data_IF_156887518913
#
_entry.id   IF_156887518913
#
_cell.length_a   1.000
_cell.length_b   1.000
_cell.length_c   1.000
_cell.angle_alpha   90.00
_cell.angle_beta   90.00
_cell.angle_gamma   90.00
#
_symmetry.space_group_name_H-M   'P 1'
#
loop_
_entity.id
_entity.type
_entity.pdbx_description
1 polymer ?
#
# COMPACT_ATOMS: atom_id res chain seq x y z
N UNK A 1 -9.17 16.06 -12.56
CA UNK A 1 -9.39 15.20 -11.49
C UNK A 1 -9.96 13.85 -11.53
N UNK A 2 -9.44 13.22 -10.49
CA UNK A 2 -9.35 11.84 -9.96
C UNK A 2 -11.02 11.86 -9.28
N UNK A 3 -11.86 10.63 -9.37
CA UNK A 3 -13.01 10.61 -8.69
C UNK A 3 -13.21 9.14 -7.94
N UNK A 4 -11.76 8.47 -7.67
CA UNK A 4 -11.83 7.03 -6.94
C UNK A 4 -11.78 7.69 -5.39
N UNK A 5 -11.99 6.39 -4.61
CA UNK A 5 -11.86 6.37 -3.04
C UNK A 5 -11.41 5.19 -2.68
N UNK A 6 -10.29 5.09 -2.09
CA UNK A 6 -9.29 5.03 -1.25
C UNK A 6 -9.90 3.22 -0.69
N UNK A 7 -9.33 1.83 -1.82
CA UNK A 7 -9.53 0.79 -1.60
C UNK A 7 -8.71 -0.30 -0.22
N UNK A 8 -9.22 -0.90 0.25
CA UNK A 8 -8.49 -1.43 1.40
C UNK A 8 -6.69 -2.78 0.36
N UNK A 9 -5.91 -2.71 1.22
CA UNK A 9 -4.84 -3.64 1.34
C UNK A 9 -4.90 -5.15 1.16
N UNK A 10 -4.88 -5.57 0.17
CA UNK A 10 -4.54 -7.36 0.71
C UNK A 10 -3.44 -7.90 0.89
N UNK A 11 -2.86 -8.13 1.98
CA UNK A 11 -1.27 -8.03 2.04
C UNK A 11 -1.10 -9.87 2.51
N UNK A 12 -0.21 -10.42 1.86
CA UNK A 12 0.61 -11.68 2.16
C UNK A 12 2.02 -11.47 2.83
N UNK A 13 2.03 -12.41 3.48
CA UNK A 13 4.11 -12.48 3.45
C UNK A 13 4.33 -14.19 3.36
N UNK A 14 6.00 -14.08 3.42
CA UNK A 14 6.38 -15.26 4.05
C UNK A 14 6.23 -16.90 5.22
N UNK A 15 5.87 -15.88 5.85
CA UNK A 15 5.68 -16.42 7.27
C UNK A 15 4.17 -17.33 7.52
N UNK A 16 3.87 -18.39 7.32
CA UNK A 16 2.82 -18.82 7.32
C UNK A 16 1.83 -19.12 8.58
N UNK A 17 1.13 -19.24 9.09
CA UNK A 17 0.00 -19.46 10.07
C UNK A 17 0.65 -20.71 10.98
N UNK A 18 0.62 -21.04 11.84
CA UNK A 18 1.02 -22.15 12.15
C UNK A 18 2.75 -21.98 12.80
N UNK A 19 3.57 -21.60 12.07
CA UNK A 19 5.05 -21.04 12.18
C UNK A 19 5.18 -21.22 13.27
N UNK A 20 6.46 -21.79 13.78
CA UNK A 20 6.86 -21.98 14.79
C UNK A 20 8.16 -21.30 14.21
N UNK A 21 8.89 -20.12 15.10
CA UNK A 21 10.13 -19.17 15.16
C UNK A 21 10.67 -19.25 16.45
N UNK A 22 11.68 -19.38 16.83
CA UNK A 22 12.73 -19.21 17.80
C UNK A 22 12.83 -17.88 18.39
N UNK A 23 12.58 -17.31 19.64
CA UNK A 23 12.80 -16.07 19.60
C UNK A 23 13.81 -15.11 19.54
N UNK A 24 15.21 -16.00 20.56
CA UNK A 24 16.14 -15.47 20.55
C UNK A 24 16.40 -14.63 21.58
N UNK A 25 17.22 -13.37 21.45
CA UNK A 25 17.01 -12.57 22.54
C UNK A 25 16.11 -11.04 21.71
N UNK A 26 15.39 -11.03 23.06
CA UNK A 26 14.53 -9.81 22.94
C UNK A 26 14.35 -8.96 23.84
N UNK A 27 14.30 -7.28 23.69
CA UNK A 27 13.61 -6.51 24.13
C UNK A 27 12.71 -6.71 25.39
N UNK A 28 12.87 -6.22 26.94
CA UNK A 28 11.51 -6.35 27.75
C UNK A 28 10.22 -5.03 27.19
N UNK A 29 10.73 -4.41 26.76
CA UNK A 29 9.82 -3.56 26.24
C UNK A 29 9.41 -4.30 24.92
N UNK A 30 9.95 -4.66 23.93
CA UNK A 30 8.65 -5.59 22.79
C UNK A 30 8.66 -6.78 23.40
N UNK A 31 9.26 -7.50 24.10
CA UNK A 31 8.31 -8.92 24.78
C UNK A 31 6.90 -8.57 25.25
N UNK A 32 6.76 -7.58 26.35
CA UNK A 32 6.06 -6.57 27.31
C UNK A 32 4.65 -6.29 25.91
N UNK A 33 5.67 -5.56 24.87
CA UNK A 33 4.14 -4.96 23.62
C UNK A 33 3.63 -6.24 22.56
N UNK A 34 4.24 -7.19 22.65
CA UNK A 34 3.74 -8.44 22.08
C UNK A 34 3.13 -9.12 22.48
N UNK A 35 2.47 -9.02 23.78
CA UNK A 35 1.54 -10.25 24.82
C UNK A 35 0.12 -9.36 24.71
N UNK A 36 -0.82 -9.93 24.20
CA UNK A 36 -2.35 -9.79 23.88
C UNK A 36 -2.67 -8.69 25.50
N UNK A 37 -3.13 -7.23 24.94
CA UNK A 37 -3.66 -6.94 26.43
C UNK A 37 -4.98 -7.79 26.93
N UNK A 38 -5.52 -7.85 26.50
CA UNK A 38 -6.75 -8.84 26.75
C UNK A 38 -6.33 -10.26 27.52
N UNK A 39 -4.96 -10.91 27.17
CA UNK A 39 -4.84 -12.52 27.37
C UNK A 39 -4.87 -12.20 29.11
N UNK A 40 -5.74 -13.29 29.60
CA UNK A 40 -5.88 -13.57 31.13
C UNK A 40 -5.64 -14.92 31.50
N UNK A 41 -4.88 -14.80 32.69
CA UNK A 41 -4.68 -16.10 33.58
C UNK A 41 -5.44 -16.32 34.76
N UNK A 42 -5.67 -17.29 35.03
CA UNK A 42 -6.66 -18.09 35.90
C UNK A 42 -5.95 -18.99 36.99
N UNK A 43 -5.85 -18.12 38.40
CA UNK A 43 -4.64 -18.75 39.45
C UNK A 43 -5.76 -20.41 40.05
N UNK A 44 -5.11 -20.90 41.01
CA UNK A 44 -5.85 -21.99 41.17
C UNK A 44 -6.90 -22.04 42.63
N UNK A 45 -6.81 -20.35 42.44
CA UNK A 45 -8.14 -20.24 43.64
C UNK A 45 -9.31 -19.73 42.72
N UNK A 46 -9.12 -19.74 41.55
CA UNK A 46 -9.88 -18.77 40.10
C UNK A 46 -9.94 -17.57 40.21
N UNK A 47 -9.18 -16.74 40.86
CA UNK A 47 -8.92 -15.44 40.46
C UNK A 47 -8.49 -15.61 38.68
N UNK A 48 -8.88 -14.63 38.36
CA UNK A 48 -8.80 -14.04 36.85
C UNK A 48 -7.62 -12.79 36.77
N UNK A 49 -6.31 -13.01 35.97
CA UNK A 49 -5.61 -11.59 36.23
C UNK A 49 -5.04 -11.54 34.64
N UNK A 50 -4.51 -10.35 34.19
CA UNK A 50 -4.21 -10.02 33.12
C UNK A 50 -2.64 -10.53 33.52
N UNK A 51 -2.58 -10.51 32.21
CA UNK A 51 -1.06 -11.47 31.28
C UNK A 51 -0.48 -10.40 31.81
N UNK A 52 -0.80 -9.68 30.67
CA UNK A 52 0.38 -8.44 30.12
C UNK A 52 0.92 -7.29 31.98
N UNK A 53 -0.07 -7.30 32.93
CA UNK A 53 0.22 -6.76 33.82
C UNK A 53 1.11 -7.51 34.46
N UNK A 54 0.52 -9.13 35.14
CA UNK A 54 1.68 -9.27 35.65
C UNK A 54 2.84 -9.73 35.20
N UNK A 55 3.34 -9.80 34.06
CA UNK A 55 4.92 -9.92 33.36
C UNK A 55 5.34 -8.63 33.94
N UNK A 56 4.87 -7.40 33.77
CA UNK A 56 5.19 -6.06 33.59
C UNK A 56 5.53 -5.80 35.05
N UNK A 57 4.95 -6.61 36.27
CA UNK A 57 5.16 -6.18 37.54
C UNK A 57 6.23 -7.51 37.94
N UNK A 58 6.32 -8.58 37.51
CA UNK A 58 6.90 -9.62 37.77
C UNK A 58 8.67 -9.26 36.95
N UNK A 59 8.72 -8.49 35.74
CA UNK A 59 9.85 -8.33 35.62
C UNK A 59 10.13 -7.16 36.16
N UNK A 60 9.45 -6.08 37.12
CA UNK A 60 10.34 -5.46 37.48
C UNK A 60 10.58 -5.65 39.06
N UNK A 61 10.87 -6.89 39.44
CA UNK A 61 11.23 -7.54 40.30
C UNK A 61 13.15 -7.60 40.58
N UNK A 62 14.17 -6.61 40.89
CA UNK A 62 15.20 -6.85 40.66
C UNK A 62 15.87 -8.41 40.64
N UNK A 63 15.20 -9.34 41.59
CA UNK A 63 15.76 -10.85 41.27
C UNK A 63 15.16 -11.59 40.64
N UNK A 64 14.32 -10.96 39.63
CA UNK A 64 14.14 -11.55 38.52
C UNK A 64 14.34 -11.05 37.18
N UNK A 65 14.86 -10.02 37.27
CA UNK A 65 15.42 -9.25 36.26
C UNK A 65 17.22 -10.18 36.01
N UNK A 66 17.84 -10.42 37.20
CA UNK A 66 18.97 -11.15 37.34
C UNK A 66 18.66 -11.85 36.69
N UNK A 67 18.04 -12.64 36.63
CA UNK A 67 17.51 -14.24 36.47
C UNK A 67 16.62 -14.55 35.05
N UNK A 68 16.62 -13.80 34.58
CA UNK A 68 15.81 -13.44 33.20
C UNK A 68 16.12 -12.91 32.10
N UNK A 69 17.29 -11.80 32.23
CA UNK A 69 17.54 -10.89 31.53
C UNK A 69 18.75 -10.69 31.16
N UNK A 70 19.49 -10.30 30.22
CA UNK A 70 21.30 -9.66 30.14
C UNK A 70 21.80 -8.73 30.87
N UNK A 71 21.02 -8.33 31.91
CA UNK A 71 21.09 -6.91 32.84
C UNK A 71 21.07 -5.71 31.51
N UNK A 72 21.02 -5.52 30.10
CA UNK A 72 21.20 -5.02 29.55
C UNK A 72 19.61 -4.15 29.01
N UNK A 73 18.25 -4.82 29.56
CA UNK A 73 17.24 -4.96 28.98
C UNK A 73 16.47 -5.76 28.48
N UNK A 74 17.33 -6.79 28.00
CA UNK A 74 16.59 -7.84 26.71
C UNK A 74 16.58 -9.09 27.26
N UNK A 75 15.43 -10.02 27.44
CA UNK A 75 15.58 -10.97 27.67
C UNK A 75 16.17 -12.04 27.14
N UNK A 76 16.80 -12.93 28.00
CA UNK A 76 17.64 -14.34 27.19
C UNK A 76 16.94 -14.92 26.62
N UNK A 77 17.70 -15.66 25.31
CA UNK A 77 17.70 -16.17 24.24
C UNK A 77 16.83 -17.60 24.62
N UNK A 78 17.84 -18.19 25.76
CA UNK A 78 17.66 -19.19 26.70
C UNK A 78 15.78 -18.89 27.32
N UNK A 79 15.91 -18.09 27.96
CA UNK A 79 14.97 -17.91 28.54
C UNK A 79 13.18 -17.71 27.58
N UNK A 80 13.51 -16.36 26.42
CA UNK A 80 12.80 -15.76 25.31
C UNK A 80 11.91 -17.35 24.65
N UNK A 81 12.63 -18.36 24.27
CA UNK A 81 12.35 -19.28 23.71
C UNK A 81 11.80 -19.37 22.78
N UNK A 82 10.83 -19.74 22.21
CA UNK A 82 9.96 -20.08 20.88
C UNK A 82 8.55 -19.69 20.63
N UNK A 83 7.99 -19.07 19.59
CA UNK A 83 6.42 -18.47 19.08
C UNK A 83 6.24 -18.90 18.33
N UNK A 84 4.68 -20.03 18.46
CA UNK A 84 3.76 -19.93 17.29
C UNK A 84 3.17 -18.85 16.74
N UNK A 85 3.36 -18.37 15.17
CA UNK A 85 2.65 -16.68 15.14
C UNK A 85 1.51 -17.60 14.18
N UNK A 86 0.88 -16.54 14.08
CA UNK A 86 -0.69 -16.34 13.28
C UNK A 86 -0.64 -15.03 13.13
N UNK A 87 -1.98 -15.30 12.26
CA UNK A 87 -2.10 -13.63 11.62
C UNK A 87 -1.35 -13.17 10.70
N UNK A 88 0.06 -12.97 10.75
CA UNK A 88 0.80 -12.94 9.38
C UNK A 88 0.73 -13.48 8.25
N UNK A 89 0.27 -14.72 7.95
CA UNK A 89 0.19 -15.10 6.72
C UNK A 89 -0.58 -14.47 5.38
N UNK A 90 -1.87 -13.95 6.17
CA UNK A 90 -2.94 -12.96 5.07
C UNK A 90 -3.18 -12.23 5.76
N UNK A 91 -3.69 -10.70 5.45
CA UNK A 91 -4.61 -10.06 6.14
C UNK A 91 -5.13 -9.00 4.91
N UNK A 92 -6.38 -7.64 5.54
CA UNK A 92 -6.94 -7.58 4.59
C UNK A 92 -6.79 -6.19 5.20
N UNK A 93 -5.69 -5.02 5.18
CA UNK A 93 -6.24 -3.81 6.08
C UNK A 93 -7.24 -2.44 5.34
N UNK A 94 -8.38 -2.58 6.07
CA UNK A 94 -9.59 -1.73 5.61
C UNK A 94 -9.38 -0.44 5.07
N UNK A 95 -8.77 -0.25 6.55
CA UNK A 95 -8.85 1.70 7.12
C UNK A 95 -7.90 2.40 6.24
N UNK A 96 -6.91 1.80 4.96
CA UNK A 96 -5.90 2.10 4.68
C UNK A 96 -5.70 2.14 2.82
N UNK A 97 -5.48 2.71 1.95
CA UNK A 97 -6.00 2.60 0.45
C UNK A 97 -5.09 4.25 -0.29
N UNK A 98 -5.15 4.26 -1.13
CA UNK A 98 -4.40 5.15 -2.07
C UNK A 98 -5.50 6.15 -3.09
N UNK A 99 -5.37 7.35 -2.98
CA UNK A 99 -5.97 8.07 -3.81
C UNK A 99 -5.02 9.38 -4.97
N UNK A 100 -5.88 9.01 -5.69
CA UNK A 100 -4.60 10.00 -7.27
C UNK A 100 -4.80 11.42 -6.78
N UNK A 101 -4.10 12.64 -6.89
CA UNK A 101 -3.90 13.61 -6.94
C UNK A 101 -4.47 14.85 -7.94
N UNK A 102 -4.70 15.72 -8.25
CA UNK A 102 -5.24 16.28 -9.67
C UNK A 102 -3.99 16.98 -10.18
N UNK A 103 -3.85 16.59 -11.74
CA UNK A 103 -2.37 17.11 -12.26
C UNK A 103 -2.86 17.64 -13.81
N UNK A 104 -2.19 18.93 -14.07
CA UNK A 104 -2.54 19.37 -15.88
C UNK A 104 -1.22 19.05 -16.17
N UNK A 105 -1.34 18.40 -17.49
CA UNK A 105 -0.08 18.57 -19.13
C UNK A 105 -0.96 18.93 -19.97
N UNK A 106 0.32 19.25 -20.58
CA UNK A 106 0.22 19.57 -22.20
C UNK A 106 -0.16 18.45 -23.21
N UNK A 107 -1.59 18.42 -23.70
CA UNK A 107 -2.25 17.61 -24.67
C UNK A 107 -2.24 18.39 -25.73
N UNK A 108 -2.22 16.75 -26.72
CA UNK A 108 -2.13 17.28 -28.44
C UNK A 108 -3.19 16.37 -28.80
N UNK A 109 -4.44 17.19 -29.50
CA UNK A 109 -5.71 16.21 -30.18
C UNK A 109 -4.98 16.08 -31.55
N UNK A 110 -5.11 15.33 -32.11
CA UNK A 110 -5.42 14.49 -33.66
C UNK A 110 -6.95 14.69 -33.89
N UNK A 111 -7.23 15.45 -35.31
CA UNK A 111 -8.56 14.74 -35.54
C UNK A 111 -8.69 14.64 -36.70
N UNK A 112 -9.34 13.39 -37.48
CA UNK A 112 -9.00 12.82 -38.71
C UNK A 112 -10.93 13.27 -38.85
N UNK A 113 -11.36 13.85 -40.05
CA UNK A 113 -12.32 14.31 -40.65
C UNK A 113 -12.71 13.09 -41.11
N UNK A 114 -13.81 12.09 -40.98
CA UNK A 114 -14.43 11.33 -42.35
C UNK A 114 -15.65 11.75 -42.82
N UNK A 115 -16.49 13.21 -42.74
CA UNK A 115 -17.20 14.00 -42.89
C UNK A 115 -17.13 15.09 -42.57
N UNK A 116 -18.67 16.23 -42.70
CA UNK A 116 -18.57 16.67 -41.68
C UNK A 116 -18.80 16.75 -40.65
N UNK A 117 -19.14 16.03 -39.73
CA UNK A 117 -19.86 15.44 -38.62
C UNK A 117 -19.28 14.49 -38.26
N UNK A 118 -18.55 13.29 -38.64
CA UNK A 118 -17.73 12.38 -38.16
C UNK A 118 -16.29 12.11 -37.75
N UNK A 119 -15.50 12.46 -37.04
CA UNK A 119 -14.25 12.38 -36.93
C UNK A 119 -13.40 11.10 -36.10
N UNK A 120 -12.38 10.84 -36.24
CA UNK A 120 -11.56 9.64 -35.49
C UNK A 120 -10.48 10.68 -34.69
N UNK A 121 -10.65 10.67 -33.20
CA UNK A 121 -9.87 11.66 -32.84
C UNK A 121 -8.58 10.88 -31.94
N UNK A 122 -7.82 11.02 -32.00
CA UNK A 122 -6.41 10.70 -31.49
C UNK A 122 -5.66 11.53 -30.17
N UNK A 123 -5.82 11.14 -29.03
CA UNK A 123 -4.92 12.08 -27.90
C UNK A 123 -3.88 11.56 -27.23
N UNK A 124 -3.14 12.66 -27.71
CA UNK A 124 -1.72 12.04 -26.58
C UNK A 124 -1.24 13.60 -26.31
N UNK A 125 0.31 13.30 -24.93
CA UNK A 125 0.57 14.46 -24.96
C UNK A 125 2.02 14.08 -23.84
N UNK A 126 1.73 14.58 -23.01
CA UNK A 126 3.31 14.98 -22.55
C UNK A 126 2.67 14.04 -21.35
N UNK A 127 3.50 12.86 -21.16
CA UNK A 127 2.63 12.26 -19.58
C UNK A 127 2.98 12.92 -18.18
N UNK A 128 1.93 12.79 -17.98
CA UNK A 128 1.97 14.04 -16.36
C UNK A 128 2.65 13.02 -15.45
N UNK A 129 3.48 13.91 -14.20
CA UNK A 129 3.84 13.07 -13.17
C UNK A 129 2.31 12.96 -12.25
N UNK A 130 2.05 12.42 -11.49
CA UNK A 130 0.94 12.32 -10.53
C UNK A 130 1.20 11.84 -9.41
N UNK A 131 0.94 12.37 -8.24
CA UNK A 131 0.86 12.48 -6.91
C UNK A 131 0.08 11.68 -6.31
N UNK A 132 0.37 10.13 -5.26
CA UNK A 132 -0.55 9.56 -5.14
C UNK A 132 -0.30 9.43 -3.64
N UNK A 133 -1.86 10.05 -3.15
CA UNK A 133 -1.94 10.60 -1.48
C UNK A 133 -2.08 8.89 -0.93
N UNK A 134 -1.43 8.71 0.46
CA UNK A 134 -2.08 7.83 1.02
C UNK A 134 -2.92 7.92 2.59
N UNK A 135 -3.93 7.11 2.35
CA UNK A 135 -4.88 7.06 3.52
C UNK A 135 -4.91 6.51 4.58
N UNK A 136 -4.82 6.71 5.45
CA UNK A 136 -4.94 5.07 6.86
C UNK A 136 -2.78 4.95 7.50
N UNK A 137 -3.11 4.13 8.30
CA UNK A 137 -2.15 3.06 8.71
C UNK A 137 -2.35 1.88 8.54
N UNK A 138 -0.91 0.69 7.96
CA UNK A 138 -0.78 -0.59 7.47
C UNK A 138 -0.42 -0.77 8.83
N UNK A 139 -1.51 -2.19 9.26
CA UNK A 139 -0.87 -2.81 11.00
C UNK A 139 -0.97 -4.26 9.99
N UNK A 140 -0.08 -4.91 10.85
CA UNK A 140 0.67 -6.18 10.35
C UNK A 140 -0.03 -6.69 12.00
N UNK A 141 -1.13 -7.45 11.96
CA UNK A 141 -1.85 -8.62 13.01
C UNK A 141 -1.08 -9.57 13.94
N UNK A 142 -0.03 -9.55 14.42
CA UNK A 142 0.21 -10.71 15.01
C UNK A 142 -0.29 -10.96 16.29
N UNK A 143 -0.09 -12.74 16.30
CA UNK A 143 -1.21 -13.27 17.15
C UNK A 143 -0.31 -14.98 17.27
N UNK A 144 -0.75 -15.62 18.25
CA UNK A 144 0.21 -16.76 18.15
C UNK A 144 0.16 -16.76 20.11
N UNK A 145 1.00 -17.81 20.09
CA UNK A 145 1.51 -17.99 21.83
C UNK A 145 3.25 -18.56 21.66
N UNK A 146 3.77 -17.76 22.44
CA UNK A 146 5.11 -18.15 22.93
C UNK A 146 5.27 -18.99 23.82
N UNK A 147 6.45 -19.81 23.83
CA UNK A 147 6.63 -21.42 24.94
C UNK A 147 8.04 -20.52 25.48
N UNK A 148 8.20 -20.62 26.59
CA UNK A 148 9.57 -20.49 27.53
C UNK A 148 9.91 -22.41 27.42
N UNK A 149 11.58 -22.28 27.39
CA UNK A 149 12.13 -23.68 27.73
C UNK A 149 12.44 -23.29 29.32
N UNK A 150 12.37 -22.07 29.90
CA UNK A 150 12.67 -22.06 31.10
C UNK A 150 11.90 -22.71 32.26
N UNK A 151 12.59 -23.54 33.39
CA UNK A 151 11.95 -24.06 34.03
C UNK A 151 10.67 -23.50 34.72
N UNK A 152 11.38 -22.19 35.45
CA UNK A 152 10.77 -21.69 36.68
C UNK A 152 9.93 -20.66 35.31
N UNK A 153 9.83 -20.09 34.34
CA UNK A 153 8.88 -19.82 33.93
C UNK A 153 7.80 -20.41 32.77
N UNK A 154 7.89 -21.83 32.91
CA UNK A 154 7.12 -23.05 32.66
C UNK A 154 6.26 -23.23 33.53
N UNK A 155 6.96 -22.79 35.06
CA UNK A 155 6.29 -23.37 36.64
C UNK A 155 5.03 -22.43 36.70
N UNK A 156 5.58 -20.88 35.89
CA UNK A 156 4.35 -20.21 36.56
C UNK A 156 3.62 -20.09 35.46
N UNK A 157 3.81 -19.94 34.32
CA UNK A 157 3.40 -19.87 32.82
C UNK A 157 3.40 -20.72 31.62
N UNK A 158 2.43 -22.21 32.27
CA UNK A 158 2.77 -23.25 31.92
C UNK A 158 2.00 -23.25 30.64
N UNK A 159 0.90 -22.83 29.98
CA UNK A 159 0.09 -22.60 28.51
C UNK A 159 1.13 -21.47 27.77
N UNK A 160 1.77 -20.72 28.64
CA UNK A 160 3.23 -20.01 27.85
C UNK A 160 2.49 -18.96 28.16
N UNK A 161 2.46 -17.93 26.59
CA UNK A 161 1.95 -16.51 26.32
C UNK A 161 1.36 -16.24 25.34
N UNK A 162 -0.19 -15.76 25.18
CA UNK A 162 -0.71 -15.36 24.42
C UNK A 162 -0.29 -14.06 23.80
N UNK A 163 0.07 -14.14 22.37
CA UNK A 163 0.60 -13.27 21.61
C UNK A 163 -0.55 -12.37 21.17
N UNK A 164 -0.64 -10.96 20.68
CA UNK A 164 -1.56 -10.14 20.56
C UNK A 164 -1.33 -9.13 20.32
N UNK A 165 -0.89 -8.31 19.10
CA UNK A 165 0.03 -7.14 18.83
C UNK A 165 -0.35 -6.39 17.45
N UNK A 166 -1.06 -5.53 17.22
CA UNK A 166 -1.05 -4.77 15.90
C UNK A 166 0.45 -4.05 15.88
N UNK A 167 1.27 -4.42 14.77
CA UNK A 167 2.60 -3.87 14.66
C UNK A 167 2.27 -2.98 13.63
N UNK A 168 2.55 -1.57 13.88
CA UNK A 168 2.40 -0.51 12.99
C UNK A 168 3.84 -1.02 11.71
N UNK A 169 3.54 -0.84 10.89
CA UNK A 169 4.43 -1.22 9.47
C UNK A 169 4.23 0.72 8.75
N UNK A 170 3.51 1.03 8.26
CA UNK A 170 3.79 2.20 8.11
C UNK A 170 2.45 3.43 7.84
N UNK A 171 2.19 4.50 8.59
CA UNK A 171 1.48 4.98 8.39
C UNK A 171 1.39 5.68 7.03
N UNK A 172 0.08 5.65 6.02
CA UNK A 172 0.29 6.25 4.85
C UNK A 172 -0.25 7.32 5.01
N UNK A 173 -1.11 8.12 5.62
CA UNK A 173 -2.11 9.61 6.19
C UNK A 173 -1.21 10.47 6.66
N UNK A 174 -0.30 10.22 6.76
CA UNK A 174 0.68 11.14 7.66
C UNK A 174 1.92 11.76 6.61
N UNK A 175 2.08 11.35 5.34
CA UNK A 175 2.83 11.83 4.18
C UNK A 175 1.86 12.95 3.33
N UNK A 176 2.51 13.71 2.98
CA UNK A 176 2.16 14.75 1.80
C UNK A 176 1.88 13.92 0.86
N UNK A 177 2.45 12.63 0.26
CA UNK A 177 2.69 11.96 -0.92
C UNK A 177 2.75 10.38 -0.20
N UNK A 178 2.14 9.12 -0.81
CA UNK A 178 2.80 8.08 -0.74
C UNK A 178 3.46 7.76 -1.69
N UNK A 179 3.05 8.13 -2.93
CA UNK A 179 3.75 7.82 -3.84
C UNK A 179 3.84 9.02 -5.44
N UNK A 180 4.39 8.79 -6.24
CA UNK A 180 4.78 9.55 -7.53
C UNK A 180 4.64 8.56 -8.70
N UNK A 181 4.08 9.01 -9.56
CA UNK A 181 4.07 8.16 -10.22
C UNK A 181 3.72 9.03 -11.87
N UNK A 182 3.95 8.07 -13.16
CA UNK A 182 3.84 8.54 -14.58
C UNK A 182 3.14 8.17 -15.40
N UNK A 183 2.26 8.99 -16.36
CA UNK A 183 0.95 8.06 -16.81
C UNK A 183 0.64 8.21 -17.82
N UNK A 184 0.73 7.54 -18.26
CA UNK A 184 0.79 7.23 -20.00
C UNK A 184 -0.94 6.99 -20.36
N UNK A 185 -1.18 7.78 -21.05
CA UNK A 185 -2.57 7.81 -21.21
C UNK A 185 -3.75 7.52 -22.56
N UNK A 186 -3.00 7.12 -23.77
CA UNK A 186 -3.39 7.45 -25.14
C UNK A 186 -4.52 7.14 -24.95
N UNK A 187 -5.22 8.04 -25.89
CA UNK A 187 -6.98 7.73 -26.03
C UNK A 187 -7.43 7.65 -27.89
N UNK A 188 -8.01 7.12 -28.16
CA UNK A 188 -8.79 7.03 -29.72
C UNK A 188 -10.69 7.07 -28.80
N UNK A 189 -10.81 8.17 -29.80
CA UNK A 189 -12.41 8.00 -29.75
C UNK A 189 -12.89 8.60 -31.03
N UNK A 190 -14.07 8.28 -31.28
CA UNK A 190 -14.72 8.74 -32.65
C UNK A 190 -15.77 9.49 -32.06
N UNK A 191 -16.12 10.92 -32.81
CA UNK A 191 -16.87 12.12 -32.72
C UNK A 191 -17.75 12.23 -33.42
N UNK A 192 -19.10 12.89 -32.94
CA UNK A 192 -20.20 13.02 -33.47
C UNK A 192 -20.02 15.25 -33.31
N UNK A 193 -19.67 15.86 -34.03
CA UNK A 193 -19.42 17.04 -34.47
C UNK A 193 -20.67 17.40 -34.92
N UNK A 194 -21.74 18.39 -33.99
CA UNK A 194 -22.68 19.21 -34.36
C UNK A 194 -22.34 20.18 -35.55
N UNK A 195 -23.59 20.62 -36.08
CA UNK A 195 -23.50 21.75 -37.18
C UNK A 195 -22.75 21.59 -38.44
N UNK A 196 -22.16 22.65 -39.55
CA UNK A 196 -21.60 22.36 -40.60
C UNK A 196 -20.39 23.62 -40.64
N UNK A 197 -19.02 22.69 -41.13
CA UNK A 197 -17.63 23.65 -41.25
C UNK A 197 -18.48 24.87 -42.01
N UNK A 198 -17.49 26.16 -41.73
CA UNK A 198 -17.41 27.58 -42.86
C UNK A 198 -19.04 27.72 -42.44
N UNK A 199 -20.21 27.26 -41.75
CA UNK A 199 -21.64 27.98 -41.77
C UNK A 199 -21.52 28.07 -40.03
N UNK A 200 -20.98 27.35 -39.38
CA UNK A 200 -21.40 27.60 -37.78
C UNK A 200 -19.91 27.23 -36.95
N UNK A 201 -19.97 28.78 -36.56
CA UNK A 201 -18.77 29.15 -36.06
C UNK A 201 -18.97 28.21 -34.23
N UNK A 202 -19.94 27.64 -33.84
CA UNK A 202 -19.40 27.30 -32.52
C UNK A 202 -20.54 25.88 -32.92
N UNK A 203 -19.35 24.54 -32.59
CA UNK A 203 -19.78 23.33 -32.68
C UNK A 203 -19.99 22.58 -31.73
N UNK A 204 -20.75 22.14 -31.37
CA UNK A 204 -20.85 21.50 -30.05
C UNK A 204 -20.31 19.86 -30.64
N UNK A 205 -19.93 18.74 -29.40
CA UNK A 205 -19.72 17.19 -30.29
C UNK A 205 -20.02 16.99 -29.31
N UNK A 206 -19.49 15.41 -29.10
CA UNK A 206 -19.38 14.60 -28.30
C UNK A 206 -18.88 12.91 -29.12
N UNK A 207 -18.14 12.40 -27.88
CA UNK A 207 -17.36 11.65 -28.45
C UNK A 207 -17.14 9.96 -27.88
N UNK A 208 -16.49 9.51 -28.18
CA UNK A 208 -17.06 7.86 -27.25
C UNK A 208 -15.62 7.33 -27.55
N UNK A 209 -15.19 6.26 -26.85
CA UNK A 209 -13.54 6.10 -27.35
C UNK A 209 -13.00 4.95 -25.90
N UNK A 210 -11.71 4.97 -26.45
CA UNK A 210 -10.99 3.74 -25.29
C UNK A 210 -9.67 5.13 -25.08
N UNK A 211 -9.35 4.63 -23.55
CA UNK A 211 -8.13 4.78 -23.40
C UNK A 211 -7.30 3.65 -22.79
N UNK A 212 -6.18 3.80 -23.30
CA UNK A 212 -5.07 2.67 -22.65
C UNK A 212 -4.02 3.71 -21.87
N UNK A 213 -4.35 3.06 -20.44
CA UNK A 213 -3.62 3.57 -19.03
C UNK A 213 -2.39 2.88 -18.97
N UNK A 214 -1.20 3.42 -19.26
CA UNK A 214 0.18 2.65 -18.98
C UNK A 214 1.36 3.56 -17.53
N UNK A 215 1.61 2.96 -16.72
CA UNK A 215 2.42 3.22 -15.86
C UNK A 215 3.52 2.86 -15.31
N UNK A 216 4.45 4.04 -15.23
CA UNK A 216 5.90 3.53 -14.62
C UNK A 216 6.47 5.17 -14.08
N UNK A 217 7.56 4.84 -13.72
CA UNK A 217 8.81 5.86 -12.92
C UNK A 217 8.12 5.88 -11.55
N UNK A 218 7.36 4.56 -11.04
CA UNK A 218 6.64 4.42 -9.97
C UNK A 218 7.89 5.10 -8.31
N UNK A 219 7.57 6.02 -7.73
CA UNK A 219 8.48 5.82 -6.80
C UNK A 219 7.53 6.28 -5.25
N UNK A 220 8.03 5.25 -4.85
CA UNK A 220 7.64 5.56 -3.40
C UNK A 220 7.76 6.60 -2.49
N UNK A 221 7.10 6.97 -1.38
CA UNK A 221 7.87 8.46 -0.31
C UNK A 221 9.09 7.67 0.29
N UNK A 222 10.19 8.24 0.55
CA UNK A 222 11.50 7.80 0.99
C UNK A 222 10.93 7.10 2.73
N UNK A 223 10.33 7.55 3.39
CA UNK A 223 9.41 7.11 4.75
C UNK A 223 8.77 5.96 4.54
N UNK A 224 7.91 5.78 3.89
CA UNK A 224 7.25 4.58 3.45
C UNK A 224 8.52 3.72 2.65
N UNK A 225 9.28 3.51 1.92
CA UNK A 225 9.96 3.09 1.34
C UNK A 225 10.97 2.02 2.23
N UNK A 226 11.65 3.19 3.45
CA UNK A 226 12.19 2.64 4.30
C UNK A 226 11.12 1.62 5.42
N UNK A 227 10.13 1.44 5.60
CA UNK A 227 9.13 1.52 6.86
C UNK A 227 8.92 -0.05 6.00
N UNK A 228 8.66 -0.19 4.63
CA UNK A 228 8.61 -1.73 4.28
C UNK A 228 10.12 -2.13 3.79
N UNK A 229 11.11 -1.68 4.15
CA UNK A 229 12.26 -2.69 4.31
C UNK A 229 12.69 -3.03 5.45
N UNK A 230 11.93 -2.09 6.19
CA UNK A 230 12.25 -2.68 7.71
C UNK A 230 11.24 -3.86 8.14
N UNK A 231 9.83 -3.76 7.51
CA UNK A 231 9.02 -4.85 7.80
C UNK A 231 9.87 -5.90 6.98
N UNK A 232 10.63 -5.89 5.85
CA UNK A 232 11.28 -7.03 5.16
C UNK A 232 12.28 -7.73 6.16
N UNK A 233 12.92 -6.82 6.83
CA UNK A 233 13.73 -7.43 7.78
C UNK A 233 13.30 -8.30 8.87
N UNK A 234 12.31 -7.61 9.80
CA UNK A 234 11.07 -8.42 10.50
C UNK A 234 10.95 -9.57 10.26
N UNK A 235 10.19 -9.79 8.64
CA UNK A 235 9.69 -10.93 8.00
C UNK A 235 10.95 -11.77 7.76
N UNK A 236 12.11 -11.54 7.28
CA UNK A 236 13.27 -12.31 7.12
C UNK A 236 13.99 -12.95 8.66
N UNK A 237 13.90 -12.08 9.79
CA UNK A 237 14.57 -12.17 11.29
C UNK A 237 13.02 -13.93 11.67
N UNK A 238 11.72 -13.47 11.10
CA UNK A 238 11.42 -14.35 11.89
C UNK A 238 11.68 -15.77 10.94
N UNK A 239 11.80 -16.26 9.90
CA UNK A 239 11.92 -17.09 8.90
C UNK A 239 13.48 -17.33 9.56
N UNK A 240 14.41 -16.25 9.94
CA UNK A 240 15.80 -16.63 10.45
C UNK A 240 15.90 -17.66 11.95
N UNK A 241 14.65 -17.68 12.71
CA UNK A 241 14.77 -18.00 13.86
C UNK A 241 14.96 -17.29 14.51
N UNK A 242 14.83 -15.57 14.65
CA UNK A 242 15.03 -14.43 15.53
C UNK A 242 13.87 -13.73 15.33
N UNK A 243 12.85 -14.11 15.83
CA UNK A 243 11.44 -13.44 16.31
C UNK A 243 11.80 -12.15 16.45
N UNK A 244 12.27 -12.39 17.99
CA UNK A 244 12.64 -10.89 19.09
C UNK A 244 13.13 -10.11 18.26
N UNK A 245 14.09 -10.46 17.37
CA UNK A 245 15.17 -9.04 16.68
C UNK A 245 14.23 -8.66 15.25
N UNK A 246 13.22 -8.98 14.86
CA UNK A 246 11.86 -8.98 14.09
C UNK A 246 11.06 -7.65 14.88
N UNK A 247 10.80 -7.85 16.15
CA UNK A 247 10.12 -6.82 17.09
C UNK A 247 10.72 -6.14 17.60
N UNK A 248 12.00 -6.08 17.91
CA UNK A 248 13.48 -5.17 17.75
C UNK A 248 13.39 -4.04 16.80
N UNK A 249 13.12 -4.55 15.61
CA UNK A 249 13.22 -3.98 14.35
C UNK A 249 14.73 -3.98 13.61
N UNK A 250 15.60 -5.10 14.37
CA UNK A 250 16.67 -5.43 14.37
C UNK A 250 17.04 -5.56 12.35
N UNK A 251 17.91 -5.65 12.13
CA UNK A 251 18.55 -5.51 10.22
C UNK A 251 18.43 -7.59 10.86
N UNK A 252 18.37 -7.67 9.45
CA UNK A 252 18.62 -9.45 9.22
C UNK A 252 19.46 -9.85 8.55
N UNK A 253 19.57 -11.34 8.25
CA UNK A 253 20.35 -11.81 6.96
C UNK A 253 20.55 -11.36 5.76
N UNK A 254 18.81 -10.79 5.17
CA UNK A 254 18.70 -10.62 4.12
C UNK A 254 19.24 -9.01 3.55
N UNK A 255 19.31 -8.94 2.40
CA UNK A 255 18.96 -7.59 1.27
C UNK A 255 17.74 -7.13 1.33
N UNK A 256 17.06 -6.47 1.70
CA UNK A 256 15.73 -6.17 1.16
C UNK A 256 15.31 -5.07 0.06
N UNK A 257 14.70 -5.05 -0.94
CA UNK A 257 14.78 -4.39 -1.79
C UNK A 257 12.71 -4.00 -1.96
N UNK A 258 13.09 -3.32 -2.30
CA UNK A 258 10.58 -2.45 -2.38
C UNK A 258 10.31 -2.32 -3.79
N UNK A 259 10.07 -3.37 -4.34
CA UNK A 259 9.47 -3.28 -6.03
C UNK A 259 7.97 -2.87 -5.92
N UNK A 260 7.55 -1.97 -6.94
CA UNK A 260 5.79 -0.98 -6.52
C UNK A 260 5.90 -1.21 -8.51
N UNK A 261 4.66 -1.93 -8.62
CA UNK A 261 4.27 -1.93 -10.31
C UNK A 261 2.50 -1.62 -9.72
N UNK A 262 2.28 -1.53 -11.15
CA UNK A 262 1.18 -0.78 -11.34
C UNK A 262 0.49 -1.48 -12.77
N UNK A 263 -0.64 -2.19 -12.38
CA UNK A 263 -1.30 -3.06 -14.15
C UNK A 263 -1.33 -1.74 -14.78
N UNK A 264 -1.30 -2.17 -16.45
CA UNK A 264 -1.78 -1.97 -17.37
C UNK A 264 -3.42 -1.98 -17.53
N UNK A 265 -4.12 -0.95 -18.03
CA UNK A 265 -5.84 -1.26 -18.26
C UNK A 265 -6.49 0.05 -19.30
N UNK A 266 -7.53 -0.52 -19.78
CA UNK A 266 -8.07 -0.33 -21.08
C UNK A 266 -9.35 0.27 -20.29
N UNK A 267 -9.96 1.84 -20.36
CA UNK A 267 -10.96 2.11 -19.97
C UNK A 267 -11.94 2.92 -21.31
N UNK A 268 -12.98 2.83 -20.71
CA UNK A 268 -13.95 3.51 -22.16
C UNK A 268 -14.03 4.81 -21.45
N UNK A 269 -14.36 6.17 -22.61
CA UNK A 269 -14.37 7.10 -22.12
C UNK A 269 -15.05 7.78 -23.07
N UNK A 270 -16.00 8.88 -22.57
CA UNK A 270 -17.15 9.53 -22.74
C UNK A 270 -16.25 11.23 -22.85
N UNK A 271 -16.84 12.14 -24.22
CA UNK A 271 -16.21 13.24 -23.99
C UNK A 271 -17.48 14.08 -24.67
N UNK A 272 -17.68 14.83 -24.05
CA UNK A 272 -18.25 16.46 -24.42
C UNK A 272 -17.55 17.74 -24.59
N UNK A 273 -17.79 18.07 -25.39
CA UNK A 273 -16.87 19.59 -25.85
C UNK A 273 -17.89 20.35 -27.17
N UNK A 274 -16.85 21.67 -27.29
CA UNK A 274 -17.40 22.65 -28.93
C UNK A 274 -15.90 22.87 -29.21
N UNK A 275 -16.10 23.32 -30.19
CA UNK A 275 -15.22 24.18 -30.94
C UNK A 275 -15.38 25.59 -31.35
N UNK A 276 -15.29 26.36 -31.19
CA UNK A 276 -15.22 27.64 -31.88
C UNK A 276 -14.12 28.29 -33.01
N UNK A 277 -15.18 28.28 -34.04
CA UNK A 277 -14.30 28.92 -35.15
C UNK A 277 -13.82 30.38 -35.03
N UNK A 278 -12.64 31.12 -35.28
CA UNK A 278 -12.03 32.67 -35.26
C UNK A 278 -12.39 32.89 -37.11
N UNK A 279 -11.79 31.80 -37.57
CA UNK A 279 -11.64 31.86 -38.84
C UNK A 279 -11.63 30.46 -39.78
N UNK A 280 -11.63 30.49 -40.95
CA UNK A 280 -11.68 29.39 -41.95
C UNK A 280 -10.52 27.89 -41.20
N UNK A 281 -9.28 28.70 -40.61
CA UNK A 281 -8.10 27.45 -40.18
C UNK A 281 -8.35 27.18 -38.98
N UNK A 282 -8.88 28.67 -37.80
CA UNK A 282 -8.12 28.52 -36.59
C UNK A 282 -9.64 28.46 -35.81
N UNK A 283 -9.23 27.92 -34.85
CA UNK A 283 -10.55 27.36 -33.66
C UNK A 283 -9.83 27.13 -32.98
N UNK A 284 -11.11 27.90 -31.71
CA UNK A 284 -10.61 26.64 -29.96
C UNK A 284 -11.54 25.51 -29.86
N UNK A 285 -10.94 24.64 -29.21
CA UNK A 285 -11.55 23.61 -28.53
C UNK A 285 -11.45 23.45 -27.29
N UNK A 286 -12.94 23.54 -26.39
CA UNK A 286 -13.18 23.17 -25.00
C UNK A 286 -13.57 21.83 -24.56
N UNK A 287 -13.33 20.47 -23.82
CA UNK A 287 -13.95 19.58 -23.69
C UNK A 287 -14.03 19.29 -22.15
N UNK A 288 -14.83 18.42 -22.13
CA UNK A 288 -14.93 17.84 -20.26
C UNK A 288 -14.93 16.06 -20.90
N UNK A 289 -13.94 15.31 -20.65
CA UNK A 289 -14.30 13.87 -20.64
C UNK A 289 -13.96 12.97 -19.10
N UNK A 290 -15.11 11.95 -19.25
CA UNK A 290 -14.98 10.92 -18.75
C UNK A 290 -14.49 9.71 -19.06
N UNK A 291 -13.57 9.38 -18.20
CA UNK A 291 -12.93 7.14 -18.45
C UNK A 291 -13.18 6.61 -16.94
N UNK A 292 -13.69 5.54 -17.00
CA UNK A 292 -14.10 4.34 -16.20
C UNK A 292 -13.09 3.44 -15.71
N UNK A 293 -11.92 4.78 -15.42
CA UNK A 293 -10.67 3.64 -15.06
C UNK A 293 -10.29 3.27 -13.62
N UNK A 294 -9.70 1.42 -13.36
CA UNK A 294 -9.56 1.20 -12.53
C UNK A 294 -8.42 0.32 -13.01
N UNK A 295 -7.44 0.05 -12.18
CA UNK A 295 -6.02 -0.28 -11.73
C UNK A 295 -5.68 -1.40 -10.74
N UNK A 296 -5.04 -2.22 -10.62
CA UNK A 296 -4.21 -2.75 -9.37
C UNK A 296 -2.79 -1.83 -8.95
N UNK A 297 -2.57 -1.60 -7.67
CA UNK A 297 -1.13 -1.33 -7.47
C UNK A 297 -0.71 -2.75 -6.70
N UNK A 298 0.78 -2.96 -6.83
CA UNK A 298 1.05 -4.10 -6.07
C UNK A 298 2.39 -4.06 -5.63
N UNK A 299 2.71 -4.02 -4.47
CA UNK A 299 3.94 -4.26 -3.89
C UNK A 299 4.38 -5.47 -2.91
N UNK A 300 6.07 -5.17 -3.71
CA UNK A 300 6.81 -6.79 -3.22
C UNK A 300 7.97 -5.89 -2.61
N UNK A 301 8.19 -6.93 -1.38
CA UNK A 301 9.77 -6.31 -0.49
C UNK A 301 10.22 -8.24 -0.68
N UNK A 302 11.41 -7.83 -1.38
CA UNK A 302 12.14 -9.03 -2.04
C UNK A 302 13.36 -9.31 -0.57
N UNK A 303 13.86 -10.34 -0.36
CA UNK A 303 15.32 -10.29 -0.14
C UNK A 303 16.30 -11.15 -1.87
N UNK A 304 16.77 -9.74 -1.49
CA UNK A 304 17.73 -9.87 -2.90
C UNK A 304 18.74 -11.27 -3.13
N UNK A 305 19.14 -11.69 -1.42
CA UNK A 305 20.44 -12.65 -1.47
C UNK A 305 19.60 -13.97 -1.81
N UNK A 306 18.08 -13.97 -1.63
CA UNK A 306 17.54 -15.46 -1.83
C UNK A 306 16.74 -15.29 -2.72
N UNK A 307 16.27 -14.32 -3.61
CA UNK A 307 15.16 -13.86 -4.53
C UNK A 307 13.39 -14.44 -3.56
N UNK A 308 13.66 -14.37 -2.46
CA UNK A 308 12.13 -14.63 -1.94
C UNK A 308 11.59 -13.90 -1.55
N UNK A 309 10.41 -13.45 -2.35
CA UNK A 309 9.29 -12.61 -1.80
C UNK A 309 8.59 -12.90 -0.40
N UNK A 310 9.28 -11.83 0.19
CA UNK A 310 9.11 -11.82 2.01
C UNK A 310 7.23 -11.18 2.17
N UNK A 311 7.30 -10.12 1.53
CA UNK A 311 5.87 -9.75 1.61
C UNK A 311 5.02 -9.42 0.18
N UNK A 312 3.84 -9.59 -0.17
CA UNK A 312 3.15 -9.19 -1.47
C UNK A 312 1.69 -8.22 -0.69
N UNK A 313 1.40 -7.22 -1.26
CA UNK A 313 1.09 -6.31 -0.55
C UNK A 313 0.00 -5.67 -2.17
N UNK A 314 -1.21 -5.85 -2.27
CA UNK A 314 -2.33 -5.32 -3.41
C UNK A 314 -3.43 -4.54 -2.97
N UNK A 315 -3.63 -3.61 -3.48
CA UNK A 315 -4.56 -3.05 -3.62
C UNK A 315 -5.65 -2.22 -5.18
N UNK A 316 -6.50 -2.25 -4.55
CA UNK A 316 -6.86 -1.84 -6.26
C UNK A 316 -7.32 -0.20 -6.73
N UNK A 317 -6.76 0.52 -7.47
CA UNK A 317 -6.75 2.17 -7.79
C UNK A 317 -7.69 2.47 -8.21
N UNK A 318 -9.04 3.18 -7.72
CA UNK A 318 -10.26 3.86 -8.33
C UNK A 318 -9.42 5.20 -9.16
N UNK A 319 -9.20 5.60 -10.02
CA UNK A 319 -9.12 6.77 -10.21
C UNK A 319 -10.10 7.68 -11.25
N UNK A 320 -10.90 6.79 -12.20
CA UNK A 320 -12.23 7.09 -12.75
C UNK A 320 -11.86 8.74 -13.07
N UNK A 321 -11.32 9.25 -13.89
CA UNK A 321 -10.74 10.84 -13.94
C UNK A 321 -11.79 11.62 -14.61
N UNK A 322 -12.15 12.38 -14.61
CA UNK A 322 -12.49 13.83 -15.33
C UNK A 322 -11.39 15.06 -15.68
N UNK A 323 -11.91 14.78 -16.94
CA UNK A 323 -10.38 15.40 -18.18
C UNK A 323 -11.43 16.56 -18.36
N UNK A 324 -10.24 18.00 -17.97
CA UNK A 324 -10.75 18.96 -18.73
C UNK A 324 -9.70 19.56 -19.99
N UNK A 325 -9.96 19.76 -20.76
CA UNK A 325 -9.31 20.01 -21.79
C UNK A 325 -9.59 21.66 -22.53
N UNK A 326 -8.59 22.22 -22.56
CA UNK A 326 -8.82 23.80 -23.58
C UNK A 326 -7.65 24.02 -24.66
N UNK A 327 -8.17 24.06 -25.70
CA UNK A 327 -6.91 24.50 -26.30
C UNK A 327 -7.00 25.54 -28.09
N UNK A 328 -6.44 25.75 -28.69
CA UNK A 328 -6.26 25.62 -29.87
C UNK A 328 -5.82 25.12 -31.04
N UNK A 329 -6.32 25.29 -31.91
CA UNK A 329 -6.18 24.13 -33.16
C UNK A 329 -6.10 24.49 -34.85
N UNK A 330 -5.73 23.63 -35.58
CA UNK A 330 -5.54 24.66 -36.85
C UNK A 330 -6.19 23.22 -37.67
N UNK A 331 -6.52 23.95 -38.87
CA UNK A 331 -7.51 22.81 -40.19
C UNK A 331 -6.90 22.65 -41.08
N UNK A 332 -5.97 21.91 -41.59
CA UNK A 332 -5.18 21.92 -42.47
C UNK A 332 -6.12 21.83 -44.03
#
# INVERSE_FOLDING_TARGET
>A
MPQGKANPFNINTAVKNESVAKVGTISTTSFLNSIDPNATMTDMGGQVWNLKESLTEFLAQPEIQDQLTDGNGNILADVAGTARIEGLESWQQQDAGLEVDDVDTLGLTFNYYLNDNVSLQFIGGIPPKVDIKGKGEILAPLSGVAMSPNGLVQYLFPDGFTLGQAIPITNLGNKSKAASIRAWTPTIEAQYQFGRSGVNKFRPYIGAGLMYAHFNDIKLNDGIHSDLVSAGHMIQNVLDGKAGAALDRKESSGKMVVNVDADDTIAPIFTAGFTYDFNDSWYTVASVSYAKLNNKAQIDVVNQNTGTRLIHATTKVDIDPLITYLGVGYRF
#
